data_IF_818606478563
#
_entry.id   IF_818606478563
#
_cell.length_a   1.000
_cell.length_b   1.000
_cell.length_c   1.000
_cell.angle_alpha   90.00
_cell.angle_beta   90.00
_cell.angle_gamma   90.00
#
_symmetry.space_group_name_H-M   'P 1'
#
loop_
_entity.id
_entity.type
_entity.pdbx_description
1 polymer ?
#
# COMPACT_ATOMS: atom_id res chain seq x y z
N UNK A 1 9.57 -6.35 -12.14
CA UNK A 1 8.45 -5.36 -12.66
C UNK A 1 9.20 -4.14 -13.74
N UNK A 2 8.79 -3.52 -15.08
CA UNK A 2 9.16 -2.26 -15.66
C UNK A 2 9.61 -1.81 -14.89
N UNK A 3 10.16 -0.39 -15.94
CA UNK A 3 10.46 0.74 -15.25
C UNK A 3 9.71 2.04 -15.10
N UNK A 4 9.28 1.82 -15.98
CA UNK A 4 7.96 2.71 -15.82
C UNK A 4 6.66 2.32 -14.53
N UNK A 5 6.35 1.43 -14.45
CA UNK A 5 5.99 1.36 -12.76
C UNK A 5 6.63 1.61 -11.59
N UNK A 6 7.87 1.34 -11.65
CA UNK A 6 8.34 1.51 -10.70
C UNK A 6 9.16 2.84 -9.99
N UNK A 7 8.77 3.78 -10.91
CA UNK A 7 8.85 5.05 -10.94
C UNK A 7 7.74 5.97 -10.82
N UNK A 8 6.37 5.36 -10.98
CA UNK A 8 4.97 5.98 -10.47
C UNK A 8 4.71 4.90 -8.60
N UNK A 9 5.33 4.17 -8.76
CA UNK A 9 5.14 3.46 -7.29
C UNK A 9 6.25 3.75 -5.83
N UNK A 10 6.99 4.30 -5.82
CA UNK A 10 7.83 5.33 -5.15
C UNK A 10 7.60 6.53 -4.82
N UNK A 11 6.95 7.17 -4.05
CA UNK A 11 6.27 8.56 -3.76
C UNK A 11 7.20 8.64 -2.42
N UNK A 12 7.49 9.53 -2.32
CA UNK A 12 8.93 10.03 -1.51
C UNK A 12 8.33 10.00 0.06
N UNK A 13 6.97 9.71 0.28
CA UNK A 13 6.29 9.57 1.71
C UNK A 13 6.39 8.19 1.94
N UNK A 14 6.34 7.09 1.28
CA UNK A 14 6.42 5.38 1.70
C UNK A 14 7.45 5.09 2.68
N UNK A 15 7.04 4.55 3.60
CA UNK A 15 7.67 3.40 4.45
C UNK A 15 7.98 2.40 4.22
N UNK A 16 8.95 2.15 3.79
CA UNK A 16 9.33 0.53 3.57
C UNK A 16 10.18 0.54 4.90
N UNK A 17 10.47 -1.15 4.96
CA UNK A 17 11.67 -2.03 5.99
C UNK A 17 12.84 -1.59 5.52
N UNK A 18 13.78 -0.97 6.26
CA UNK A 18 14.93 -0.89 6.61
C UNK A 18 16.14 -1.62 6.03
N UNK A 19 16.80 -1.83 5.20
CA UNK A 19 18.20 -2.48 4.87
C UNK A 19 17.50 -3.99 4.16
N UNK A 20 16.25 -3.45 3.61
CA UNK A 20 15.61 -4.84 2.42
C UNK A 20 16.59 -4.15 0.62
N UNK A 21 16.14 -5.13 0.06
CA UNK A 21 16.75 -4.89 -1.32
C UNK A 21 15.03 -3.75 -2.40
N UNK A 22 16.07 -3.16 -2.83
CA UNK A 22 15.05 -2.13 -3.56
C UNK A 22 14.28 -3.04 -4.36
N UNK A 23 14.45 -3.72 -5.44
CA UNK A 23 13.78 -3.99 -6.21
C UNK A 23 12.55 -4.68 -5.81
N UNK A 24 12.84 -5.66 -4.67
CA UNK A 24 11.87 -6.21 -3.58
C UNK A 24 10.52 -5.06 -2.89
N UNK A 25 11.47 -4.10 -2.87
CA UNK A 25 10.17 -3.04 -2.11
C UNK A 25 9.60 -2.18 -2.79
N UNK A 26 9.81 -1.99 -4.31
CA UNK A 26 8.94 -1.95 -5.11
C UNK A 26 8.33 -2.96 -5.77
N UNK A 27 8.26 -4.12 -5.58
CA UNK A 27 7.22 -4.83 -5.81
C UNK A 27 6.09 -4.71 -4.73
N UNK A 28 6.83 -5.07 -3.72
CA UNK A 28 6.01 -4.98 -2.66
C UNK A 28 4.91 -3.53 -2.18
N UNK A 29 5.53 -2.48 -2.45
CA UNK A 29 4.60 -1.06 -2.78
C UNK A 29 3.67 -1.41 -3.39
N UNK A 30 3.93 -1.74 -4.89
CA UNK A 30 3.02 -2.17 -5.76
C UNK A 30 2.15 -2.89 -5.16
N UNK A 31 1.79 -3.88 -4.96
CA UNK A 31 1.02 -4.68 -4.39
C UNK A 31 0.18 -4.20 -3.24
N UNK A 32 0.82 -3.24 -2.47
CA UNK A 32 0.11 -2.59 -1.15
C UNK A 32 -0.78 -2.12 -1.72
N UNK A 33 -0.21 -1.08 -3.10
CA UNK A 33 -1.27 0.56 -3.68
C UNK A 33 -2.55 -0.73 -3.83
N UNK A 34 -1.92 -1.76 -5.31
CA UNK A 34 -3.35 -2.45 -5.70
C UNK A 34 -4.39 -2.99 -4.43
N UNK A 35 -3.91 -3.30 -3.69
CA UNK A 35 -4.42 -4.19 -2.16
C UNK A 35 -5.48 -2.86 -1.67
N UNK A 36 -5.12 -1.81 -1.65
CA UNK A 36 -5.29 -0.31 -0.59
C UNK A 36 -6.39 -0.04 -1.57
N UNK A 37 -6.36 -0.11 -3.25
CA UNK A 37 -7.05 0.13 -3.85
C UNK A 37 -8.51 -0.27 -4.44
N UNK A 38 -8.14 -1.98 -4.21
CA UNK A 38 -9.04 -3.13 -4.14
C UNK A 38 -10.18 -2.85 -3.19
N UNK A 39 -9.64 -2.41 -2.12
CA UNK A 39 -10.70 -2.15 -0.59
C UNK A 39 -11.17 -0.55 -0.54
N UNK A 40 -10.67 0.30 -1.01
CA UNK A 40 -11.06 1.69 -0.71
C UNK A 40 -12.49 2.05 -2.39
N UNK A 41 -11.65 1.21 -3.48
CA UNK A 41 -12.71 1.67 -4.11
C UNK A 41 -13.88 1.25 -3.88
N UNK A 42 -14.34 -0.04 -3.68
CA UNK A 42 -15.94 -0.36 -3.68
C UNK A 42 -16.85 0.52 -2.24
N UNK A 43 -16.14 1.30 -1.75
CA UNK A 43 -16.33 1.99 -0.65
C UNK A 43 -17.05 3.29 -1.40
N UNK A 44 -16.01 3.77 -1.94
CA UNK A 44 -15.71 5.73 -2.34
C UNK A 44 -15.83 5.90 -3.76
N UNK A 45 -15.76 4.56 -4.53
CA UNK A 45 -16.07 4.86 -6.31
C UNK A 45 -15.10 6.03 -6.83
N UNK A 46 -14.18 6.05 -6.35
CA UNK A 46 -13.21 7.17 -6.45
C UNK A 46 -11.77 6.48 -7.30
N UNK A 47 -11.13 6.58 -8.84
CA UNK A 47 -9.96 6.05 -9.37
C UNK A 47 -9.24 6.74 -8.71
N UNK A 48 -8.48 6.02 -7.35
CA UNK A 48 -6.96 6.57 -7.13
C UNK A 48 -5.70 5.63 -7.79
N UNK A 49 -5.23 6.93 -8.19
CA UNK A 49 -3.67 6.79 -8.62
C UNK A 49 -2.55 6.20 -7.28
N UNK A 50 -1.65 5.71 -7.99
CA UNK A 50 -0.49 5.49 -7.06
C UNK A 50 0.13 6.19 -5.73
N UNK A 51 0.17 7.78 -6.37
CA UNK A 51 0.51 8.91 -5.57
C UNK A 51 -0.84 9.64 -5.06
N UNK A 52 -1.43 9.26 -4.85
CA UNK A 52 -3.16 9.13 -3.81
C UNK A 52 -2.89 8.48 -2.65
N UNK A 53 -1.73 7.13 -2.69
CA UNK A 53 -2.06 5.99 -1.42
C UNK A 53 -0.68 6.12 -0.99
N UNK A 54 -0.65 6.68 0.49
CA UNK A 54 0.80 6.26 1.44
C UNK A 54 0.52 4.98 2.10
N UNK A 55 1.89 4.44 2.01
CA UNK A 55 1.96 2.92 2.65
C UNK A 55 2.91 3.55 3.85
N UNK A 56 2.68 2.89 4.56
CA UNK A 56 3.58 2.79 6.33
C UNK A 56 3.73 1.15 6.31
N UNK A 57 4.32 0.54 6.20
CA UNK A 57 4.57 -1.02 6.36
C UNK A 57 5.39 -1.00 7.67
N UNK A 58 6.12 -0.28 8.16
CA UNK A 58 6.35 -0.30 10.08
C UNK A 58 5.23 0.08 10.87
N UNK A 59 4.47 0.69 10.62
CA UNK A 59 2.83 0.77 10.97
C UNK A 59 1.85 0.16 11.08
N UNK A 60 2.34 -0.73 9.38
CA UNK A 60 1.25 -1.65 9.05
C UNK A 60 -0.22 -1.14 9.11
N UNK A 61 -0.40 0.27 8.16
CA UNK A 61 -0.96 0.79 8.00
C UNK A 61 -1.06 1.60 6.32
N UNK A 62 -2.36 2.11 5.45
CA UNK A 62 -1.88 3.17 4.74
C UNK A 62 -2.79 4.02 4.67
N UNK A 63 -3.12 5.49 4.25
CA UNK A 63 -3.98 6.26 4.46
C UNK A 63 -4.06 6.44 2.81
N UNK A 64 -5.27 7.32 2.00
CA UNK A 64 -5.69 7.56 0.93
C UNK A 64 -5.19 9.08 0.91
N UNK A 65 -5.49 9.96 -0.41
CA UNK A 65 -6.04 11.49 -0.23
C UNK A 65 -7.26 11.82 0.03
N UNK A 66 -8.40 11.08 -0.36
CA UNK A 66 -9.90 10.74 0.30
C UNK A 66 -9.81 10.47 1.97
N UNK A 67 -8.87 10.25 2.55
CA UNK A 67 -8.70 10.41 3.84
C UNK A 67 -8.96 8.88 4.83
N UNK A 68 -9.54 8.24 4.11
CA UNK A 68 -9.29 6.54 4.13
C UNK A 68 -8.37 6.10 4.76
N UNK A 69 -8.72 5.25 6.35
CA UNK A 69 -7.28 4.47 6.72
C UNK A 69 -7.81 2.93 6.34
N UNK A 70 -6.37 2.22 6.07
CA UNK A 70 -6.28 0.70 5.68
C UNK A 70 -5.49 0.39 6.99
N UNK A 71 -5.67 -0.98 6.99
CA UNK A 71 -4.29 -1.49 7.98
C UNK A 71 -4.33 -2.66 6.74
N UNK A 72 -2.88 -2.95 6.86
CA UNK A 72 -1.63 -4.12 6.22
C UNK A 72 -1.36 -4.77 6.97
N UNK A 73 -1.10 -6.10 6.49
CA UNK A 73 -0.30 -7.21 6.44
C UNK A 73 0.28 -7.79 5.55
N UNK A 74 1.47 -8.09 5.58
CA UNK A 74 2.28 -8.53 4.34
C UNK A 74 3.78 -9.42 4.92
N UNK A 75 4.10 -10.28 3.71
CA UNK A 75 4.62 -11.51 4.02
C UNK A 75 5.85 -11.13 3.12
N UNK A 76 7.10 -11.25 3.20
CA UNK A 76 8.23 -11.39 1.87
C UNK A 76 8.90 -12.90 2.63
N UNK A 77 8.54 -13.79 1.72
CA UNK A 77 8.86 -15.21 1.89
C UNK A 77 9.29 -15.46 0.22
N UNK A 78 9.08 -16.94 -0.12
CA UNK A 78 9.07 -17.35 -1.66
C UNK A 78 7.88 -16.76 -2.39
N UNK A 79 7.20 -15.74 -1.46
CA UNK A 79 6.16 -15.25 -2.58
C UNK A 79 5.93 -13.47 -1.65
N UNK A 80 5.43 -12.50 -2.73
CA UNK A 80 5.46 -11.45 -1.76
C UNK A 80 3.69 -11.35 -1.77
N UNK A 81 2.82 -11.39 -0.62
CA UNK A 81 1.87 -11.07 -0.20
C UNK A 81 1.29 -9.90 0.77
N UNK A 82 -0.03 -9.30 -0.03
CA UNK A 82 -0.18 -8.08 0.81
C UNK A 82 -1.89 -8.20 1.20
N UNK A 83 -2.28 -8.07 2.68
CA UNK A 83 -3.70 -8.42 2.90
C UNK A 83 -4.02 -6.67 3.39
N UNK A 84 -4.96 -6.26 2.61
CA UNK A 84 -5.33 -5.09 3.03
C UNK A 84 -7.16 -5.29 3.42
N UNK A 85 -7.32 -4.26 5.02
CA UNK A 85 -8.99 -4.17 5.48
C UNK A 85 -8.96 -2.83 5.79
N UNK A 86 -10.11 -2.87 5.91
CA UNK A 86 -10.83 -1.02 6.36
C UNK A 86 -10.23 -0.86 7.74
N UNK A 87 -10.19 -0.11 8.16
CA UNK A 87 -9.67 -0.01 9.69
C UNK A 87 -10.84 0.07 10.48
N UNK A 88 -10.85 -0.96 11.53
CA UNK A 88 -12.10 -1.23 12.06
C UNK A 88 -12.56 0.46 12.92
N UNK A 89 -13.86 0.52 12.78
CA UNK A 89 -14.27 1.29 13.88
C UNK A 89 -13.98 0.65 15.27
N UNK A 90 -13.53 1.33 16.22
CA UNK A 90 -14.06 0.85 17.13
C UNK A 90 -15.23 1.85 18.10
N UNK A 91 -16.10 0.29 18.33
CA UNK A 91 -17.21 0.74 18.88
C UNK A 91 -16.46 1.46 19.99
N UNK A 92 -16.98 2.68 20.52
CA UNK A 92 -16.93 3.17 21.84
C UNK A 92 -18.31 3.24 22.09
#
# INVERSE_FOLDING_TARGET
MPEEIRALVRPTDDKTPQGADGALMDRLLFRAKEAVFKVVFPLEHVMLKYEDIWIDFVQGRAETTTGRGVELGYALNFLIWVLAYPKGHKTL
#
